data_IF_388597609665
#
_entry.id   IF_388597609665
#
_cell.length_a   1.000
_cell.length_b   1.000
_cell.length_c   1.000
_cell.angle_alpha   90.00
_cell.angle_beta   90.00
_cell.angle_gamma   90.00
#
_symmetry.space_group_name_H-M   'P 1'
#
loop_
_entity.id
_entity.type
_entity.pdbx_description
1 polymer ?
#
# COMPACT_ATOMS: atom_id res chain seq x y z
N UNK A 1 5.86 0.88 26.12
CA UNK A 1 5.80 1.92 25.27
C UNK A 1 7.29 1.90 24.80
N UNK A 2 7.71 2.58 23.59
CA UNK A 2 9.13 2.40 23.31
C UNK A 2 10.01 3.48 23.90
N UNK A 3 11.26 3.48 24.30
CA UNK A 3 11.94 4.50 25.10
C UNK A 3 11.88 5.62 24.55
N UNK A 4 11.76 6.34 23.41
CA UNK A 4 11.45 7.70 22.84
C UNK A 4 10.04 7.93 23.29
N UNK A 5 8.33 7.62 22.98
CA UNK A 5 7.73 7.54 24.21
C UNK A 5 7.34 7.82 25.67
N UNK A 6 8.55 6.76 26.09
CA UNK A 6 8.22 7.33 27.68
C UNK A 6 9.34 8.48 27.90
N UNK A 7 10.22 8.74 27.15
CA UNK A 7 11.53 10.15 27.58
C UNK A 7 10.05 11.55 27.33
N UNK A 8 9.14 11.69 25.89
CA UNK A 8 8.09 12.62 25.82
C UNK A 8 7.29 12.68 26.97
N UNK A 9 6.50 11.53 27.47
CA UNK A 9 6.25 11.30 28.74
C UNK A 9 6.53 11.76 29.82
N UNK A 10 7.99 11.22 29.99
CA UNK A 10 8.59 12.25 31.33
C UNK A 10 8.84 13.50 31.73
N UNK A 11 9.20 14.38 30.44
CA UNK A 11 9.55 15.48 30.08
C UNK A 11 7.87 16.07 30.29
N UNK A 12 7.12 15.53 29.64
CA UNK A 12 5.51 16.60 29.67
C UNK A 12 5.42 16.33 31.19
N UNK A 13 5.62 15.87 31.80
CA UNK A 13 5.10 15.10 33.01
C UNK A 13 6.14 16.42 34.20
N UNK A 14 7.40 16.68 34.03
CA UNK A 14 8.53 17.50 34.52
C UNK A 14 7.88 18.52 34.35
N UNK A 15 7.56 19.03 33.05
CA UNK A 15 7.12 20.37 32.88
C UNK A 15 6.05 20.74 33.22
N UNK A 16 4.99 19.99 33.63
CA UNK A 16 3.71 20.29 33.86
C UNK A 16 3.07 20.69 35.04
N UNK A 17 4.54 20.00 35.97
CA UNK A 17 4.15 19.91 37.50
C UNK A 17 4.70 21.03 37.91
N UNK A 18 5.84 21.38 38.08
CA UNK A 18 5.76 22.84 38.37
C UNK A 18 5.42 24.04 37.57
N UNK A 19 4.69 23.73 36.44
CA UNK A 19 3.25 24.84 36.03
C UNK A 19 2.07 24.93 36.75
N UNK A 20 1.75 23.97 37.31
CA UNK A 20 0.22 23.83 38.08
C UNK A 20 0.97 24.47 39.61
N UNK A 21 2.05 24.34 40.16
CA UNK A 21 2.48 24.39 41.46
C UNK A 21 3.13 26.40 41.62
N UNK A 22 3.37 27.00 40.35
CA UNK A 22 3.94 28.19 41.02
C UNK A 22 3.18 28.72 39.84
N UNK A 23 2.22 28.77 38.91
CA UNK A 23 1.83 29.53 38.27
C UNK A 23 0.02 29.53 38.37
N UNK A 24 -0.34 30.85 38.91
CA UNK A 24 -2.03 30.76 39.69
C UNK A 24 -3.30 30.12 38.17
N UNK A 25 -2.11 30.76 36.86
CA UNK A 25 -3.65 29.63 35.87
C UNK A 25 -2.55 28.79 35.21
N UNK A 26 -1.81 27.76 36.07
CA UNK A 26 -0.89 26.82 35.47
C UNK A 26 -1.44 25.35 35.15
N UNK A 27 -2.75 25.38 35.75
CA UNK A 27 -4.11 24.40 35.00
C UNK A 27 -4.24 24.74 33.76
N UNK A 28 -3.97 25.69 33.07
CA UNK A 28 -4.93 25.58 31.95
C UNK A 28 -3.01 25.42 31.32
N UNK A 29 -2.29 26.07 31.63
CA UNK A 29 -0.73 25.83 30.37
C UNK A 29 -0.54 24.13 30.68
N UNK A 30 -0.41 23.52 31.99
CA UNK A 30 -0.28 22.68 31.91
C UNK A 30 -0.85 21.44 31.05
N UNK A 31 -2.50 21.55 31.05
CA UNK A 31 -3.36 20.96 30.39
C UNK A 31 -2.89 21.20 28.49
N UNK A 32 -2.52 22.15 28.01
CA UNK A 32 -1.57 22.58 26.50
C UNK A 32 -0.56 21.68 26.68
N UNK A 33 0.15 21.90 27.68
CA UNK A 33 1.43 20.53 27.68
C UNK A 33 1.29 19.11 27.26
N UNK A 34 0.25 19.18 28.16
CA UNK A 34 -0.12 17.56 28.25
C UNK A 34 -1.10 17.06 26.62
N UNK A 35 -1.65 17.89 25.95
CA UNK A 35 -2.20 17.82 24.37
C UNK A 35 -0.94 17.58 23.68
N UNK A 36 -0.04 18.58 23.93
CA UNK A 36 0.74 18.33 23.13
C UNK A 36 1.58 17.25 23.16
N UNK A 37 1.81 16.05 24.20
CA UNK A 37 2.56 15.15 24.62
C UNK A 37 1.70 13.83 24.43
N UNK A 38 0.23 14.26 24.61
CA UNK A 38 -0.31 13.22 23.58
C UNK A 38 -0.10 13.46 21.87
N UNK A 39 -0.64 14.18 21.55
CA UNK A 39 -0.26 14.46 19.80
C UNK A 39 0.99 14.01 19.50
N UNK A 40 1.82 14.22 20.08
CA UNK A 40 3.69 13.56 19.81
C UNK A 40 3.36 12.14 20.18
N UNK A 41 3.25 12.02 21.23
CA UNK A 41 2.84 10.06 21.45
C UNK A 41 2.37 9.37 20.44
N UNK A 42 0.58 10.21 19.77
CA UNK A 42 0.05 9.61 18.90
C UNK A 42 1.10 9.38 17.37
N UNK A 43 1.51 10.72 17.16
CA UNK A 43 2.24 10.98 15.91
C UNK A 43 3.30 10.09 15.73
N UNK A 44 4.13 9.76 16.87
CA UNK A 44 4.82 8.45 17.17
C UNK A 44 4.57 7.12 16.56
N UNK A 45 3.43 6.66 17.63
CA UNK A 45 2.50 5.69 17.47
C UNK A 45 2.37 5.51 15.46
N UNK A 46 2.49 6.41 15.40
CA UNK A 46 1.76 5.98 13.50
C UNK A 46 3.19 6.40 12.91
N UNK A 47 3.96 6.70 13.36
CA UNK A 47 5.60 6.65 12.85
C UNK A 47 5.58 5.55 12.99
N UNK A 48 6.02 4.98 13.96
CA UNK A 48 6.47 3.44 14.32
C UNK A 48 5.32 2.41 13.54
N UNK A 49 4.53 2.47 13.55
CA UNK A 49 3.20 1.80 12.62
C UNK A 49 3.39 1.88 11.36
N UNK A 50 3.69 2.62 10.71
CA UNK A 50 4.27 3.23 9.08
C UNK A 50 5.51 2.74 8.68
N UNK A 51 6.54 2.74 9.79
CA UNK A 51 7.99 2.24 9.85
C UNK A 51 7.58 0.44 9.50
N UNK A 52 6.65 0.01 10.56
CA UNK A 52 6.26 -1.03 10.66
C UNK A 52 5.15 -1.70 8.88
N UNK A 53 4.73 -0.73 8.56
CA UNK A 53 4.37 -1.20 7.12
C UNK A 53 5.52 -1.12 6.09
N UNK A 54 5.92 -2.42 6.40
CA UNK A 54 7.17 -2.81 5.28
C UNK A 54 6.67 -2.71 3.87
N UNK A 55 7.34 -1.90 3.30
CA UNK A 55 7.24 -1.37 1.89
C UNK A 55 6.68 -2.60 1.15
N UNK A 56 5.82 -2.52 -0.10
CA UNK A 56 4.95 -3.86 -0.14
C UNK A 56 4.48 -3.87 -1.75
N UNK A 57 5.65 -4.69 -2.64
CA UNK A 57 5.26 -4.91 -3.82
C UNK A 57 3.72 -5.26 -4.32
N UNK A 58 3.25 -4.40 -5.15
CA UNK A 58 2.55 -4.23 -5.94
C UNK A 58 2.55 -4.35 -7.22
N UNK A 59 1.91 -5.37 -8.02
CA UNK A 59 1.62 -5.62 -9.22
C UNK A 59 0.69 -4.99 -10.24
N UNK A 60 0.67 -4.11 -10.52
CA UNK A 60 -0.48 -4.39 -11.94
C UNK A 60 -0.21 -4.68 -12.85
N UNK A 61 -1.22 -5.88 -13.88
CA UNK A 61 -0.95 -5.74 -15.19
C UNK A 61 -2.10 -5.39 -16.10
N UNK A 62 -1.54 -5.06 -17.30
CA UNK A 62 -2.54 -4.15 -18.23
C UNK A 62 -2.10 -4.33 -19.45
N UNK A 63 -2.92 -4.10 -20.63
CA UNK A 63 -3.11 -4.22 -21.84
C UNK A 63 -2.21 -2.98 -22.16
N UNK A 64 -1.57 -2.95 -23.26
CA UNK A 64 -1.47 -1.67 -24.15
C UNK A 64 -2.05 -0.94 -25.16
N UNK A 65 -2.34 -0.25 -25.63
CA UNK A 65 -3.42 0.38 -26.71
C UNK A 65 -3.56 -0.36 -27.45
N UNK A 66 -2.40 -0.84 -28.05
CA UNK A 66 -2.50 -1.94 -29.20
C UNK A 66 -3.39 -3.18 -29.22
N UNK A 67 -2.74 -3.82 -28.04
CA UNK A 67 -3.79 -4.88 -27.49
C UNK A 67 -2.59 -6.03 -27.84
N UNK A 68 -1.53 -6.02 -28.33
CA UNK A 68 -0.30 -6.84 -28.05
C UNK A 68 0.82 -6.63 -27.40
N UNK A 69 0.49 -5.97 -26.20
CA UNK A 69 1.60 -6.47 -25.14
C UNK A 69 0.69 -6.53 -24.02
N UNK A 70 1.41 -7.27 -22.61
CA UNK A 70 1.09 -6.63 -21.30
C UNK A 70 2.10 -5.89 -20.57
N UNK A 71 1.69 -4.31 -20.14
CA UNK A 71 2.32 -3.98 -19.64
C UNK A 71 2.03 -4.33 -18.34
N UNK A 72 3.20 -4.70 -16.98
CA UNK A 72 3.64 -5.06 -15.58
C UNK A 72 4.41 -4.09 -15.14
N UNK A 73 3.45 -3.18 -13.89
CA UNK A 73 3.91 -2.30 -13.59
C UNK A 73 4.26 -2.57 -12.28
N UNK A 74 5.25 -2.40 -11.57
CA UNK A 74 5.48 -2.13 -9.80
C UNK A 74 4.90 -1.34 -9.49
N UNK A 75 3.68 -0.70 -8.26
CA UNK A 75 2.97 0.20 -7.91
C UNK A 75 3.33 0.33 -6.66
N UNK A 76 4.46 -0.72 -6.20
CA UNK A 76 4.20 -0.87 -4.75
C UNK A 76 5.62 -0.29 -4.69
N UNK A 77 6.34 0.35 -2.75
CA UNK A 77 7.34 0.67 -2.64
C UNK A 77 8.09 0.05 -2.43
N UNK A 78 7.98 -1.11 -2.56
CA UNK A 78 9.51 -2.61 -2.90
C UNK A 78 9.51 -3.36 -3.82
N UNK A 79 10.72 -4.15 -4.14
CA UNK A 79 10.82 -4.84 -5.39
C UNK A 79 10.34 -5.95 -4.94
N UNK A 80 9.50 -6.30 -6.14
CA UNK A 80 8.90 -7.59 -6.52
C UNK A 80 9.97 -8.47 -7.12
N UNK A 81 10.09 -9.88 -6.20
CA UNK A 81 11.28 -10.95 -7.25
C UNK A 81 9.97 -12.58 -7.28
N UNK A 82 10.51 -12.63 -8.24
CA UNK A 82 10.25 -13.98 -8.75
C UNK A 82 8.87 -13.90 -9.53
N UNK A 83 8.33 -13.48 -9.82
CA UNK A 83 7.00 -12.61 -10.85
C UNK A 83 7.12 -13.86 -12.11
N UNK A 84 5.93 -14.59 -11.63
CA UNK A 84 4.98 -15.67 -12.82
C UNK A 84 3.71 -14.55 -12.90
N UNK A 85 3.57 -14.46 -14.31
CA UNK A 85 2.14 -14.37 -14.82
C UNK A 85 1.40 -15.19 -15.96
N UNK A 86 0.71 -15.66 -15.34
CA UNK A 86 -0.49 -16.59 -16.38
C UNK A 86 -1.27 -15.85 -17.19
N UNK A 87 -2.14 -15.90 -18.16
CA UNK A 87 -2.67 -15.31 -18.70
C UNK A 87 -3.77 -16.64 -19.16
N UNK A 88 -4.63 -16.46 -18.61
CA UNK A 88 -5.86 -17.05 -18.57
C UNK A 88 -6.93 -16.54 -19.81
N UNK A 89 -7.70 -17.16 -20.82
CA UNK A 89 -7.55 -19.07 -20.75
C UNK A 89 -6.46 -18.95 -22.01
N UNK A 90 -5.76 -18.16 -22.67
CA UNK A 90 -4.82 -18.32 -23.45
C UNK A 90 -3.44 -18.43 -23.12
N UNK A 91 -3.23 -19.33 -21.86
CA UNK A 91 -2.16 -20.34 -21.56
C UNK A 91 -0.85 -19.92 -21.97
N UNK A 92 -0.68 -18.06 -21.81
CA UNK A 92 0.40 -17.76 -22.20
C UNK A 92 1.20 -17.24 -20.84
N UNK A 93 2.56 -17.99 -20.59
CA UNK A 93 2.74 -17.80 -19.18
C UNK A 93 4.46 -16.46 -19.66
N UNK A 94 4.55 -15.80 -18.78
CA UNK A 94 5.95 -14.74 -18.32
C UNK A 94 6.49 -15.33 -17.02
N UNK A 95 7.60 -14.96 -17.01
CA UNK A 95 8.58 -15.17 -15.76
C UNK A 95 9.31 -14.02 -15.87
N UNK A 96 9.39 -13.18 -14.22
CA UNK A 96 10.38 -11.87 -14.57
C UNK A 96 11.06 -12.23 -13.51
N UNK A 97 12.35 -12.04 -12.99
CA UNK A 97 13.38 -12.43 -12.00
C UNK A 97 13.22 -11.18 -10.82
N UNK A 98 13.30 -9.79 -11.36
CA UNK A 98 12.82 -8.67 -10.69
C UNK A 98 11.97 -7.75 -11.28
N UNK A 99 11.46 -6.90 -9.98
CA UNK A 99 10.50 -5.53 -10.72
C UNK A 99 11.05 -4.45 -9.73
N UNK A 100 11.90 -3.51 -9.72
CA UNK A 100 12.10 -3.09 -9.12
C UNK A 100 10.54 -1.63 -8.76
N UNK A 101 10.81 -1.25 -7.91
CA UNK A 101 9.21 -0.08 -7.72
C UNK A 101 9.65 1.27 -8.76
N UNK A 102 8.09 1.10 -9.23
CA UNK A 102 7.80 2.50 -10.10
C UNK A 102 8.23 2.12 -11.45
N UNK A 103 8.82 0.68 -11.39
CA UNK A 103 9.43 0.35 -12.67
C UNK A 103 8.53 -0.87 -13.64
N UNK A 104 8.40 -0.61 -14.81
CA UNK A 104 7.59 -0.93 -16.18
C UNK A 104 8.41 -2.08 -16.70
N UNK A 105 7.70 -3.27 -17.17
CA UNK A 105 8.13 -4.12 -18.06
C UNK A 105 7.08 -4.43 -19.15
N UNK A 106 7.31 -4.72 -20.48
CA UNK A 106 6.30 -4.87 -21.46
C UNK A 106 6.63 -5.72 -22.50
N UNK A 107 5.95 -6.83 -21.92
CA UNK A 107 5.91 -8.30 -22.77
C UNK A 107 4.96 -8.55 -23.81
N UNK A 108 5.61 -8.46 -25.22
CA UNK A 108 5.30 -8.92 -26.73
C UNK A 108 4.31 -10.21 -27.05
N UNK A 109 3.36 -10.34 -26.95
CA UNK A 109 1.95 -11.00 -27.22
C UNK A 109 2.39 -11.63 -28.49
N UNK A 110 1.76 -12.67 -29.29
CA UNK A 110 2.02 -13.58 -30.32
C UNK A 110 0.75 -12.83 -30.93
N UNK A 111 -0.50 -12.29 -30.33
CA UNK A 111 -1.58 -12.12 -30.92
C UNK A 111 -1.94 -10.74 -30.63
N UNK A 112 -2.77 -10.65 -31.03
CA UNK A 112 -3.84 -9.28 -30.44
C UNK A 112 -5.31 -9.85 -29.33
N UNK A 113 -4.99 -9.72 -28.42
CA UNK A 113 -6.15 -9.60 -27.43
C UNK A 113 -7.42 -8.84 -27.06
N UNK A 114 -8.14 -9.59 -27.08
CA UNK A 114 -9.82 -8.55 -26.48
C UNK A 114 -9.46 -8.51 -25.02
N UNK A 115 -9.65 -9.67 -24.51
CA UNK A 115 -10.29 -10.22 -22.94
C UNK A 115 -9.41 -11.49 -22.43
N UNK A 116 -8.64 -11.18 -21.50
CA UNK A 116 -7.65 -12.21 -20.99
C UNK A 116 -8.21 -11.90 -19.05
N UNK A 117 -7.72 -12.71 -18.22
CA UNK A 117 -6.84 -12.90 -16.81
C UNK A 117 -6.19 -13.12 -17.16
N UNK A 118 -5.17 -12.07 -16.08
CA UNK A 118 -3.38 -12.49 -15.59
C UNK A 118 -4.17 -12.65 -14.16
N UNK A 119 -3.40 -13.86 -13.86
CA UNK A 119 -2.86 -14.26 -13.07
C UNK A 119 -1.46 -13.71 -12.80
N UNK A 120 -1.47 -13.69 -11.69
CA UNK A 120 0.24 -13.13 -11.08
C UNK A 120 0.45 -13.15 -9.71
N UNK A 121 1.49 -14.24 -9.47
CA UNK A 121 2.29 -14.76 -8.23
C UNK A 121 3.61 -14.13 -7.80
N UNK A 122 4.07 -13.26 -7.26
CA UNK A 122 5.00 -12.84 -6.65
C UNK A 122 5.55 -12.84 -5.18
N UNK A 123 6.71 -12.66 -4.70
CA UNK A 123 7.24 -12.75 -3.54
C UNK A 123 7.98 -11.59 -3.59
N UNK A 124 8.09 -10.81 -2.09
CA UNK A 124 9.00 -9.90 -1.54
C UNK A 124 10.03 -10.33 -1.18
N UNK A 125 11.06 -9.36 -1.07
CA UNK A 125 12.55 -9.44 -0.45
C UNK A 125 12.50 -9.81 0.87
N UNK A 126 11.48 -10.05 1.59
CA UNK A 126 11.13 -10.93 2.98
C UNK A 126 10.86 -12.40 2.89
N UNK A 127 10.43 -12.72 1.20
CA UNK A 127 9.96 -14.03 1.43
C UNK A 127 9.11 -14.44 1.03
N UNK A 128 8.05 -13.32 1.77
CA UNK A 128 6.40 -13.77 1.75
C UNK A 128 5.81 -13.40 -0.01
N UNK A 129 5.27 -14.78 -0.43
CA UNK A 129 4.36 -14.88 -1.45
C UNK A 129 3.05 -14.00 -1.61
N UNK A 130 2.80 -13.63 -2.66
CA UNK A 130 1.48 -12.64 -2.70
C UNK A 130 0.86 -13.15 -4.24
N UNK A 131 -0.38 -13.22 -4.50
CA UNK A 131 -0.87 -13.91 -5.11
C UNK A 131 -2.13 -12.83 -5.55
N UNK A 132 -2.28 -12.05 -7.03
CA UNK A 132 -3.14 -11.27 -7.36
C UNK A 132 -3.63 -11.33 -9.06
N UNK A 133 -5.16 -11.16 -9.06
CA UNK A 133 -5.45 -11.92 -10.54
C UNK A 133 -6.73 -10.80 -11.17
N UNK A 134 -6.00 -9.97 -12.25
CA UNK A 134 -6.67 -8.62 -12.70
C UNK A 134 -7.33 -9.14 -14.33
N UNK A 135 -8.40 -8.54 -14.32
CA UNK A 135 -8.53 -8.70 -15.95
C UNK A 135 -8.10 -7.41 -16.47
N UNK A 136 -7.61 -8.18 -17.72
CA UNK A 136 -6.84 -7.61 -18.95
C UNK A 136 -7.87 -7.53 -19.81
N UNK A 137 -8.44 -5.74 -20.29
CA UNK A 137 -9.14 -5.96 -21.44
C UNK A 137 -8.86 -4.52 -22.42
N UNK A 138 -8.72 -4.47 -23.77
CA UNK A 138 -8.40 -4.18 -24.79
C UNK A 138 -9.27 -2.57 -25.07
N UNK A 139 -10.25 -3.35 -24.94
CA UNK A 139 -11.57 -2.24 -24.22
C UNK A 139 -11.68 -1.18 -23.04
N UNK A 140 -11.51 -1.62 -22.16
CA UNK A 140 -11.08 -0.93 -20.89
C UNK A 140 -10.15 -0.70 -20.09
N UNK A 141 -9.13 -0.09 -20.52
CA UNK A 141 -7.44 0.21 -20.34
C UNK A 141 -8.02 0.45 -19.04
N UNK A 142 -7.44 -0.34 -17.60
CA UNK A 142 -7.34 0.39 -16.36
C UNK A 142 -8.81 0.33 -15.89
N UNK A 143 -9.50 -1.24 -15.90
CA UNK A 143 -10.80 -1.46 -14.76
C UNK A 143 -10.77 -1.79 -13.45
N UNK A 144 -9.32 -2.14 -13.08
CA UNK A 144 -9.17 -1.78 -12.08
C UNK A 144 -8.52 -0.10 -11.11
N UNK A 145 -8.56 0.68 -12.22
CA UNK A 145 -8.11 2.36 -11.36
C UNK A 145 -9.09 2.96 -12.26
N UNK A 146 -10.29 2.48 -11.63
CA UNK A 146 -11.73 3.40 -11.84
C UNK A 146 -12.05 4.04 -10.18
N UNK A 147 -10.90 5.67 -10.52
CA UNK A 147 -11.06 6.39 -9.05
C UNK A 147 -12.74 6.44 -8.49
N UNK A 148 -13.76 6.12 -9.68
CA UNK A 148 -14.68 6.17 -9.37
C UNK A 148 -15.49 4.79 -8.88
N UNK A 149 -14.82 3.67 -9.00
CA UNK A 149 -15.50 2.68 -7.93
C UNK A 149 -14.93 3.28 -6.37
N UNK A 150 -16.79 3.16 -5.69
CA UNK A 150 -16.22 3.01 -4.41
C UNK A 150 -15.14 2.02 -3.69
N UNK A 151 -14.34 2.77 -2.62
CA UNK A 151 -13.44 1.51 -2.39
C UNK A 151 -14.03 0.42 -1.01
N UNK A 152 -15.13 0.85 -1.18
CA UNK A 152 -15.79 -0.06 0.08
C UNK A 152 -17.34 -0.28 -0.67
N UNK A 153 -18.46 -1.23 -0.92
CA UNK A 153 -19.59 -1.60 -1.46
C UNK A 153 -20.26 -0.63 -0.66
N UNK A 154 -21.21 0.53 -1.14
CA UNK A 154 -21.97 1.10 0.02
C UNK A 154 -23.17 0.52 -0.79
N UNK A 155 -23.24 -0.08 -1.85
CA UNK A 155 -24.54 -1.27 -1.43
C UNK A 155 -23.98 -2.50 -1.96
N UNK A 156 -25.12 -3.20 -1.19
CA UNK A 156 -24.83 -4.76 -1.28
C UNK A 156 -25.13 -5.13 -2.94
N UNK A 157 -25.15 -4.45 -3.85
CA UNK A 157 -24.95 -5.32 -5.01
C UNK A 157 -24.19 -5.99 -5.76
N UNK A 158 -23.62 -7.40 -4.55
CA UNK A 158 -23.26 -8.39 -5.11
C UNK A 158 -23.76 -9.59 -4.32
N UNK A 159 -24.99 -9.65 -4.08
CA UNK A 159 -26.08 -11.29 -3.55
C UNK A 159 -25.30 -12.33 -4.56
N UNK A 160 -24.16 -12.94 -3.70
CA UNK A 160 -23.92 -14.01 -3.86
C UNK A 160 -24.66 -15.10 -4.69
N UNK A 161 -24.79 -15.54 -6.05
CA UNK A 161 -24.74 -16.91 -6.47
C UNK A 161 -23.75 -17.26 -7.54
#
# INVERSE_FOLDING_TARGET
>A
MEKNQTIVLVLAVLISLPLIILVPEGLFYAGVVMLIAVALIMSMSILSTSSRMRAHPEIICALSEDAKSVMVKNTGEAEAQGIHIALVPLNIEFDLPSLAPETASSFALPEMIREAKAVVTYHDTGGRTYSHSSPLSALHPGGENDLLKPAFPMFGWKDEK
#
